data_IF_296781790398
#
_entry.id   IF_296781790398
#
_cell.length_a   1.000
_cell.length_b   1.000
_cell.length_c   1.000
_cell.angle_alpha   90.00
_cell.angle_beta   90.00
_cell.angle_gamma   90.00
#
_symmetry.space_group_name_H-M   'P 1'
#
loop_
_entity.id
_entity.type
_entity.pdbx_description
1 polymer ?
#
# COMPACT_ATOMS: atom_id res chain seq x y z
N UNK A 1 13.56 -5.32 15.14
CA UNK A 1 14.65 -4.94 14.25
C UNK A 1 15.75 -5.64 13.86
N UNK A 2 15.69 -5.38 12.22
CA UNK A 2 16.63 -6.05 11.59
C UNK A 2 18.01 -5.47 11.80
N UNK A 3 19.06 -6.82 12.27
CA UNK A 3 20.67 -6.93 12.68
C UNK A 3 21.13 -5.94 11.66
N UNK A 4 21.82 -4.88 11.85
CA UNK A 4 22.63 -4.26 11.08
C UNK A 4 24.23 -4.87 10.87
N UNK A 5 24.92 -5.53 9.86
CA UNK A 5 25.62 -5.93 9.71
C UNK A 5 26.45 -4.88 8.46
N UNK A 6 26.66 -4.34 8.08
CA UNK A 6 27.07 -3.48 7.26
C UNK A 6 28.28 -3.04 7.16
N UNK A 7 28.85 -2.78 8.53
CA UNK A 7 29.86 -2.74 9.21
C UNK A 7 30.97 -3.77 8.89
N UNK A 8 30.13 -4.72 9.13
CA UNK A 8 30.99 -6.26 9.49
C UNK A 8 31.04 -6.60 7.97
N UNK A 9 30.33 -6.85 6.90
CA UNK A 9 30.28 -6.85 5.75
C UNK A 9 31.29 -5.98 4.82
N UNK A 10 31.49 -4.77 5.15
CA UNK A 10 32.34 -3.85 4.13
C UNK A 10 34.13 -4.40 4.57
N UNK A 11 34.24 -3.94 6.04
CA UNK A 11 35.68 -4.03 7.27
C UNK A 11 35.27 -5.00 7.58
N UNK A 12 34.78 -5.83 8.29
CA UNK A 12 34.92 -7.12 9.37
C UNK A 12 36.33 -7.83 9.43
N UNK A 13 37.29 -7.62 8.46
CA UNK A 13 38.60 -8.43 8.20
C UNK A 13 39.62 -7.03 8.50
N UNK A 14 39.33 -6.29 7.89
CA UNK A 14 40.20 -5.42 7.73
C UNK A 14 40.18 -4.37 9.14
N UNK A 15 39.20 -4.23 9.56
CA UNK A 15 38.98 -3.31 10.59
C UNK A 15 37.68 -3.61 12.08
N UNK A 16 37.75 -5.01 12.45
CA UNK A 16 36.98 -5.73 13.44
C UNK A 16 36.17 -5.00 14.41
N UNK A 17 37.19 -4.17 14.98
CA UNK A 17 36.38 -3.01 15.75
C UNK A 17 36.05 -2.52 15.54
N UNK A 18 36.44 -1.75 14.62
CA UNK A 18 35.40 -0.46 14.28
C UNK A 18 34.05 -1.08 13.45
N UNK A 19 34.42 -2.31 12.92
CA UNK A 19 32.77 -2.44 11.98
C UNK A 19 32.04 -3.16 13.55
N UNK A 20 32.70 -3.80 14.72
CA UNK A 20 31.45 -4.16 15.90
C UNK A 20 30.94 -2.76 16.56
N UNK A 21 31.50 -1.23 16.55
CA UNK A 21 31.26 -0.79 17.35
C UNK A 21 30.15 0.32 16.40
N UNK A 22 30.23 0.08 15.02
CA UNK A 22 29.53 0.65 14.23
C UNK A 22 28.16 0.05 14.17
N UNK A 23 27.86 -1.34 14.00
CA UNK A 23 26.40 -2.42 13.41
C UNK A 23 26.08 -2.62 14.97
N UNK A 24 26.59 -3.04 16.16
CA UNK A 24 26.13 -3.15 17.82
C UNK A 24 26.27 -1.57 18.20
N UNK A 25 27.07 -0.84 18.31
CA UNK A 25 26.67 0.29 19.65
C UNK A 25 25.80 1.33 18.61
N UNK A 26 26.83 1.96 17.32
CA UNK A 26 26.33 3.41 16.67
C UNK A 26 24.61 2.49 16.05
N UNK A 27 24.62 1.56 15.36
CA UNK A 27 22.89 0.88 14.98
C UNK A 27 22.20 0.56 15.69
N UNK A 28 22.66 -0.60 16.17
CA UNK A 28 22.13 -1.43 17.43
C UNK A 28 21.43 -0.82 18.91
N UNK A 29 22.71 0.26 19.70
CA UNK A 29 22.17 1.10 20.88
C UNK A 29 21.95 2.54 20.62
N UNK A 30 22.58 3.16 19.79
CA UNK A 30 22.17 4.38 19.82
C UNK A 30 20.88 4.47 18.62
N UNK A 31 20.94 4.10 17.66
CA UNK A 31 19.87 4.67 16.11
C UNK A 31 18.68 3.76 16.51
N UNK A 32 18.92 2.61 17.53
CA UNK A 32 17.48 1.69 17.74
C UNK A 32 16.64 2.74 19.13
N UNK A 33 16.91 3.47 19.51
CA UNK A 33 16.05 4.43 20.36
C UNK A 33 15.45 5.23 19.79
N UNK A 34 14.52 4.52 19.25
CA UNK A 34 12.96 5.51 18.47
C UNK A 34 12.26 6.47 19.45
N UNK A 35 12.01 5.38 20.75
CA UNK A 35 11.35 6.66 21.62
C UNK A 35 12.05 7.57 22.19
N UNK A 36 13.13 8.09 21.99
CA UNK A 36 13.81 9.22 22.55
C UNK A 36 13.86 10.07 21.35
N UNK A 37 14.19 9.82 20.05
CA UNK A 37 14.00 10.49 18.81
C UNK A 37 13.71 9.91 17.51
N UNK A 38 13.08 9.51 16.89
CA UNK A 38 12.39 9.07 15.80
C UNK A 38 13.89 9.16 14.78
N UNK A 39 13.69 7.87 13.99
CA UNK A 39 14.60 7.48 12.59
C UNK A 39 14.53 8.26 11.80
N UNK A 40 13.66 9.13 11.68
CA UNK A 40 13.24 10.58 10.46
C UNK A 40 14.39 11.98 11.05
N UNK A 41 14.18 12.27 12.71
CA UNK A 41 14.76 13.49 12.75
C UNK A 41 16.40 12.87 13.11
N UNK A 42 16.96 11.74 13.14
CA UNK A 42 18.29 11.21 13.43
C UNK A 42 18.77 11.33 11.90
N UNK A 43 17.99 11.01 10.68
CA UNK A 43 18.42 10.91 9.94
C UNK A 43 18.81 12.34 9.63
N UNK A 44 17.79 13.13 9.62
CA UNK A 44 17.70 14.58 9.18
C UNK A 44 18.98 15.12 9.90
N UNK A 45 19.17 15.25 11.27
CA UNK A 45 20.28 15.63 11.93
C UNK A 45 21.58 15.17 11.40
N UNK A 46 21.99 14.00 10.91
CA UNK A 46 22.84 13.27 10.10
C UNK A 46 23.17 14.07 9.10
N UNK A 47 21.99 13.87 7.74
CA UNK A 47 22.68 14.73 6.89
C UNK A 47 22.75 16.05 7.10
N UNK A 48 21.95 16.88 7.80
CA UNK A 48 22.11 18.23 7.62
C UNK A 48 23.70 18.58 8.40
N UNK A 49 24.05 17.73 9.16
CA UNK A 49 25.68 17.91 9.93
C UNK A 49 26.92 17.31 8.97
N UNK A 50 26.75 16.42 8.22
CA UNK A 50 27.41 16.07 7.75
C UNK A 50 27.38 17.14 6.01
N UNK A 51 26.51 17.92 5.84
CA UNK A 51 26.34 18.84 4.57
C UNK A 51 27.12 20.26 5.19
N UNK A 52 26.91 20.91 6.59
CA UNK A 52 27.37 21.31 7.18
C UNK A 52 28.54 21.85 7.66
N UNK A 53 29.23 20.76 7.54
CA UNK A 53 30.59 20.25 7.27
C UNK A 53 31.54 19.88 5.94
N UNK A 54 30.95 20.19 4.73
CA UNK A 54 31.13 20.14 3.73
C UNK A 54 31.68 18.29 3.07
N UNK A 55 31.20 17.77 3.92
CA UNK A 55 31.49 16.17 4.15
C UNK A 55 30.20 15.18 3.04
N UNK A 56 30.29 15.51 1.51
CA UNK A 56 29.37 15.27 0.57
C UNK A 56 29.95 14.02 0.05
N UNK A 57 30.97 13.29 0.78
CA UNK A 57 31.92 11.61 0.05
C UNK A 57 30.15 10.58 -0.16
N UNK A 58 31.16 9.51 -0.21
CA UNK A 58 30.08 8.10 -0.16
C UNK A 58 29.55 7.92 0.78
N UNK A 59 29.76 8.91 2.61
CA UNK A 59 29.15 8.80 3.54
C UNK A 59 28.12 9.30 3.62
N UNK A 60 28.17 10.71 2.81
CA UNK A 60 27.01 11.48 2.82
C UNK A 60 25.89 10.88 1.86
N UNK A 61 26.23 10.26 0.76
CA UNK A 61 25.28 9.40 -0.19
C UNK A 61 24.83 8.56 0.57
N UNK A 62 25.07 7.65 1.44
CA UNK A 62 24.80 5.96 2.40
C UNK A 62 23.38 6.95 3.36
N UNK A 63 24.08 7.84 3.71
CA UNK A 63 23.11 8.47 5.02
C UNK A 63 22.13 9.48 3.90
N UNK A 64 22.21 10.20 2.83
CA UNK A 64 20.77 10.45 2.37
C UNK A 64 20.03 9.62 1.51
N UNK A 65 20.60 8.18 1.01
CA UNK A 65 19.72 6.87 0.45
C UNK A 65 18.84 6.74 1.88
N UNK A 66 19.25 6.50 2.63
CA UNK A 66 18.71 6.11 4.34
C UNK A 66 17.45 6.66 4.59
N UNK A 67 18.24 8.10 4.71
CA UNK A 67 16.70 9.19 4.88
C UNK A 67 15.65 9.26 4.23
N UNK A 68 15.94 9.24 2.53
CA UNK A 68 15.06 8.92 1.93
C UNK A 68 13.84 7.68 2.18
N UNK A 69 14.70 6.58 2.16
CA UNK A 69 13.40 5.22 2.55
C UNK A 69 12.64 5.64 3.62
N UNK A 70 13.50 6.14 4.58
CA UNK A 70 12.99 6.11 6.05
C UNK A 70 12.15 7.05 6.08
N UNK A 71 11.84 8.35 5.06
CA UNK A 71 10.82 9.58 5.09
C UNK A 71 9.73 9.28 3.89
N UNK A 72 10.08 8.08 2.78
CA UNK A 72 8.80 7.88 2.23
C UNK A 72 8.04 6.95 3.35
N UNK A 73 8.62 6.37 3.93
CA UNK A 73 8.02 4.94 4.88
C UNK A 73 6.39 5.79 6.13
N UNK A 74 7.85 6.54 6.37
CA UNK A 74 6.92 7.15 7.23
C UNK A 74 5.59 8.38 6.62
N UNK A 75 5.54 9.08 5.48
CA UNK A 75 4.79 9.86 4.66
C UNK A 75 3.78 8.71 4.21
N UNK A 76 4.25 7.31 3.82
CA UNK A 76 3.28 6.80 2.72
C UNK A 76 2.46 5.65 4.65
N UNK A 77 3.06 5.57 5.67
CA UNK A 77 2.28 5.25 7.02
C UNK A 77 1.26 6.56 7.62
N UNK A 78 1.61 7.88 7.56
CA UNK A 78 0.94 8.68 7.94
C UNK A 78 -0.17 9.34 6.80
N UNK A 79 -0.39 8.75 5.22
CA UNK A 79 -1.20 8.88 4.14
C UNK A 79 -2.14 7.52 4.58
N UNK A 80 -1.72 6.16 5.00
CA UNK A 80 -2.99 5.68 5.62
C UNK A 80 -3.99 6.06 6.83
N UNK A 81 -2.72 6.07 7.62
CA UNK A 81 -3.42 6.45 8.98
C UNK A 81 -4.92 7.93 8.25
N UNK A 82 -4.35 9.20 7.90
CA UNK A 82 -5.62 9.77 7.16
C UNK A 82 -6.49 9.49 6.54
N UNK A 83 -6.08 8.41 5.97
CA UNK A 83 -7.34 7.45 5.18
C UNK A 83 -8.04 6.94 5.96
N UNK A 84 -7.44 5.95 6.93
CA UNK A 84 -8.12 5.08 8.09
C UNK A 84 -9.14 6.17 8.67
N UNK A 85 -8.77 7.28 8.71
CA UNK A 85 -9.14 8.59 9.79
C UNK A 85 -10.71 8.76 8.94
N UNK A 86 -10.64 8.84 7.94
CA UNK A 86 -11.48 9.92 6.55
C UNK A 86 -13.54 8.66 6.89
N UNK A 87 -12.73 7.57 6.93
CA UNK A 87 -13.80 6.27 6.85
C UNK A 87 -14.32 5.56 8.32
N UNK A 88 -15.34 5.36 8.34
CA UNK A 88 -15.46 4.18 9.47
C UNK A 88 -15.17 3.55 9.82
N UNK A 89 -15.10 2.09 8.61
CA UNK A 89 -14.98 0.85 8.21
C UNK A 89 -13.44 0.91 8.37
N UNK A 90 -12.94 -0.11 8.97
CA UNK A 90 -11.19 -0.39 9.02
C UNK A 90 -10.75 -0.76 7.82
N UNK A 91 -9.40 -0.24 7.48
CA UNK A 91 -8.59 -1.10 6.33
C UNK A 91 -8.45 -2.34 6.34
N UNK A 92 -8.34 -3.37 6.93
CA UNK A 92 -7.98 -4.59 7.17
C UNK A 92 -6.71 -4.97 7.21
N UNK A 93 -6.82 -6.40 6.77
CA UNK A 93 -5.10 -6.45 6.66
C UNK A 93 -4.73 -6.49 4.93
N UNK A 94 -3.43 -6.64 4.53
CA UNK A 94 -3.37 -6.88 3.19
C UNK A 94 -3.83 -7.89 2.70
N UNK A 95 -3.79 -7.76 1.50
CA UNK A 95 -4.74 -8.58 0.80
C UNK A 95 -4.10 -9.27 -0.05
N UNK A 96 -3.19 -10.32 0.34
CA UNK A 96 -2.67 -11.30 -0.09
C UNK A 96 -3.04 -12.07 -0.49
N UNK A 97 -3.85 -13.37 -0.32
CA UNK A 97 -4.68 -13.82 -1.11
C UNK A 97 -5.15 -13.80 -2.23
N UNK A 98 -5.16 -12.60 -2.56
CA UNK A 98 -5.32 -12.07 -3.88
C UNK A 98 -4.81 -11.39 -4.55
N UNK A 99 -3.24 -11.29 -4.36
CA UNK A 99 -2.09 -10.33 -4.57
C UNK A 99 -2.17 -10.35 -6.19
N UNK A 100 -2.07 -11.92 -6.46
CA UNK A 100 -1.68 -11.94 -7.98
C UNK A 100 -2.46 -11.59 -9.07
N UNK A 101 -4.05 -10.87 -8.30
CA UNK A 101 -4.48 -9.81 -9.40
C UNK A 101 -5.02 -8.61 -9.30
N UNK A 102 -3.73 -8.17 -8.48
CA UNK A 102 -3.77 -6.60 -8.15
C UNK A 102 -2.16 -5.78 -8.43
N UNK A 103 -2.31 -4.58 -9.24
CA UNK A 103 -1.39 -4.08 -9.56
C UNK A 103 -0.78 -3.25 -8.24
N UNK A 104 -0.48 -3.58 -7.45
CA UNK A 104 0.08 -2.73 -6.14
C UNK A 104 -0.67 -3.41 -5.01
N UNK A 105 -0.54 -2.82 -3.68
CA UNK A 105 -0.95 -3.00 -2.32
C UNK A 105 -2.44 -2.83 -2.36
N UNK A 106 -3.40 -3.51 -2.11
CA UNK A 106 -4.39 -3.30 -1.53
C UNK A 106 -4.86 -4.56 -0.15
N UNK A 107 -5.58 -3.73 0.43
CA UNK A 107 -6.21 -3.91 1.74
C UNK A 107 -7.52 -4.94 1.96
N UNK A 108 -7.91 -5.73 2.61
CA UNK A 108 -9.08 -6.43 2.95
C UNK A 108 -9.74 -6.63 4.42
N UNK A 109 -11.44 -5.87 4.35
CA UNK A 109 -11.61 -6.16 6.04
C UNK A 109 -13.14 -6.44 5.86
N UNK A 110 -13.11 -7.67 6.30
CA UNK A 110 -14.52 -7.93 6.09
C UNK A 110 -15.48 -7.49 7.20
N UNK A 111 -16.74 -6.75 6.14
CA UNK A 111 -17.63 -6.29 7.12
C UNK A 111 -19.67 -7.15 7.26
N UNK A 112 -19.67 -7.96 6.28
CA UNK A 112 -20.30 -9.01 6.42
C UNK A 112 -20.03 -9.97 5.88
N UNK A 113 -20.22 -11.49 6.98
CA UNK A 113 -19.62 -12.79 6.05
C UNK A 113 -20.67 -13.73 6.29
N UNK A 114 -22.30 -13.45 6.47
CA UNK A 114 -23.34 -14.29 6.54
C UNK A 114 -23.97 -13.94 5.14
N UNK A 115 -25.45 -13.43 5.59
CA UNK A 115 -26.44 -13.45 4.71
C UNK A 115 -25.86 -12.77 3.32
N UNK A 116 -25.36 -11.81 3.27
CA UNK A 116 -24.06 -10.84 2.19
C UNK A 116 -23.16 -10.53 2.93
N UNK A 117 -22.33 -11.23 1.90
CA UNK A 117 -20.86 -11.00 2.13
C UNK A 117 -20.37 -9.57 1.78
N UNK A 118 -20.06 -8.84 2.62
CA UNK A 118 -19.44 -7.18 1.90
C UNK A 118 -17.93 -6.97 3.18
N UNK A 119 -17.17 -6.70 2.25
CA UNK A 119 -15.95 -6.43 2.17
C UNK A 119 -15.50 -5.20 1.57
N UNK A 120 -14.46 -4.47 3.10
CA UNK A 120 -14.04 -2.85 2.70
C UNK A 120 -12.83 -3.52 2.36
N UNK A 121 -13.06 -3.10 0.77
CA UNK A 121 -11.53 -3.03 -0.24
C UNK A 121 -11.07 -1.79 -0.49
N UNK A 122 -9.71 -1.81 0.38
CA UNK A 122 -8.78 -0.67 0.11
C UNK A 122 -7.53 -0.81 -0.77
N UNK A 123 -7.40 0.41 -1.17
CA UNK A 123 -6.27 0.18 -2.72
C UNK A 123 -5.38 1.35 -2.29
N UNK A 124 -4.14 1.25 -2.20
CA UNK A 124 -3.34 1.97 -2.36
C UNK A 124 -2.95 2.80 -3.59
N UNK A 125 -2.57 4.25 -3.57
CA UNK A 125 -2.57 5.07 -4.65
C UNK A 125 -2.15 4.54 -5.89
N UNK A 126 -2.49 4.20 -7.30
CA UNK A 126 -2.60 4.06 -8.05
C UNK A 126 -2.77 2.31 -8.26
N UNK A 127 -3.03 1.30 -7.05
CA UNK A 127 -3.40 0.34 -7.09
C UNK A 127 -4.86 0.13 -8.14
N UNK A 128 -4.59 -1.09 -8.83
CA UNK A 128 -5.97 -1.49 -9.45
C UNK A 128 -6.13 -3.43 -9.49
N UNK A 129 -7.11 -3.26 -9.64
CA UNK A 129 -7.52 -4.90 -9.58
C UNK A 129 -7.47 -5.18 -11.34
N UNK A 130 -7.38 -6.62 -11.59
CA UNK A 130 -7.24 -7.14 -12.82
C UNK A 130 -8.71 -6.75 -13.49
N UNK A 131 -8.70 -6.88 -14.79
CA UNK A 131 -9.96 -7.38 -15.62
C UNK A 131 -10.65 -8.31 -14.94
N UNK A 132 -12.26 -8.58 -14.56
CA UNK A 132 -12.65 -9.50 -13.94
C UNK A 132 -14.14 -9.86 -14.00
N UNK A 133 -14.75 -10.78 -13.86
CA UNK A 133 -16.25 -10.67 -14.17
C UNK A 133 -17.04 -11.42 -13.36
N UNK A 134 -17.83 -11.38 -12.52
CA UNK A 134 -18.79 -11.63 -11.47
C UNK A 134 -20.00 -12.43 -12.38
N UNK A 135 -19.67 -13.80 -12.22
CA UNK A 135 -20.50 -14.40 -13.23
C UNK A 135 -21.40 -15.42 -11.86
N UNK A 136 -22.79 -15.44 -12.62
CA UNK A 136 -24.00 -16.28 -11.94
C UNK A 136 -24.82 -17.23 -13.25
N UNK A 137 -25.57 -17.91 -12.80
CA UNK A 137 -26.21 -18.31 -12.89
C UNK A 137 -28.35 -18.27 -12.97
N UNK A 138 -28.11 -17.15 -12.04
CA UNK A 138 -29.25 -16.57 -12.01
C UNK A 138 -29.24 -15.40 -10.56
N UNK A 139 -29.56 -13.93 -10.62
CA UNK A 139 -29.23 -13.18 -9.79
C UNK A 139 -27.40 -12.93 -9.75
N UNK A 140 -26.87 -12.78 -8.42
CA UNK A 140 -25.20 -12.17 -8.55
C UNK A 140 -24.74 -11.08 -9.19
N UNK A 141 -23.38 -10.45 -9.29
CA UNK A 141 -22.97 -9.84 -9.89
C UNK A 141 -22.56 -8.92 -8.53
N UNK A 142 -22.32 -7.85 -8.18
CA UNK A 142 -21.75 -7.42 -7.31
C UNK A 142 -21.99 -5.08 -7.14
N UNK A 143 -21.93 -4.70 -6.18
CA UNK A 143 -22.52 -3.37 -5.67
C UNK A 143 -21.13 -2.69 -5.03
N UNK A 144 -20.30 -1.80 -5.80
CA UNK A 144 -19.74 -0.92 -5.43
C UNK A 144 -20.47 0.04 -4.60
N UNK A 145 -19.77 0.13 -3.07
CA UNK A 145 -20.06 2.15 -2.23
C UNK A 145 -19.04 2.52 -2.11
N UNK A 146 -18.77 3.68 -2.53
CA UNK A 146 -17.41 4.35 -1.99
C UNK A 146 -17.59 4.85 -1.12
N UNK A 147 -16.40 4.76 -0.17
CA UNK A 147 -16.21 5.06 1.25
C UNK A 147 -15.35 6.36 1.85
N UNK A 148 -14.32 6.23 1.20
CA UNK A 148 -13.30 7.20 1.59
C UNK A 148 -12.07 7.43 -0.24
N UNK A 149 -11.69 8.51 -0.14
CA UNK A 149 -10.88 9.09 -1.54
C UNK A 149 -11.38 8.39 -2.49
N UNK A 150 -10.28 8.47 -4.02
CA UNK A 150 -10.99 8.75 -5.21
C UNK A 150 -10.06 7.31 -5.62
N UNK A 151 -11.20 7.02 -7.02
CA UNK A 151 -11.09 5.96 -7.87
C UNK A 151 -11.26 6.02 -8.92
N UNK A 152 -11.23 4.78 -9.53
CA UNK A 152 -11.80 5.02 -11.10
C UNK A 152 -12.56 2.68 -10.49
N UNK A 153 -14.30 3.31 -12.18
CA UNK A 153 -14.49 1.69 -12.36
C UNK A 153 -14.43 1.70 -14.00
N UNK A 154 -13.85 0.92 -14.28
CA UNK A 154 -14.50 0.52 -15.72
C UNK A 154 -15.54 -0.61 -16.06
N UNK A 155 -16.21 -0.30 -17.15
CA UNK A 155 -16.38 -1.72 -18.05
C UNK A 155 -15.81 -1.34 -18.96
N UNK A 156 -15.53 -3.18 -19.99
CA UNK A 156 -14.82 -2.95 -21.16
C UNK A 156 -15.35 -2.48 -22.34
N UNK A 157 -14.99 -1.98 -22.80
CA UNK A 157 -15.09 -1.26 -23.95
C UNK A 157 -15.84 0.20 -23.69
N UNK A 158 -15.93 0.34 -22.59
CA UNK A 158 -16.32 2.02 -22.15
C UNK A 158 -15.57 3.08 -21.08
N UNK A 159 -15.13 4.14 -21.16
CA UNK A 159 -14.85 4.95 -20.82
C UNK A 159 -14.67 5.15 -18.80
N UNK A 160 -13.61 4.73 -18.52
CA UNK A 160 -13.33 5.09 -17.16
C UNK A 160 -14.18 5.85 -16.50
N UNK A 161 -14.91 5.72 -15.53
CA UNK A 161 -15.86 6.54 -14.36
C UNK A 161 -15.10 6.93 -13.07
N UNK A 162 -14.85 8.26 -13.05
CA UNK A 162 -14.73 8.41 -11.52
C UNK A 162 -14.93 8.42 -11.06
N UNK A 163 -15.12 7.76 -9.03
CA UNK A 163 -15.43 7.43 -8.28
C UNK A 163 -15.37 8.47 -7.25
N UNK A 164 -16.08 8.52 -6.34
CA UNK A 164 -16.17 9.34 -4.73
C UNK A 164 -16.94 8.66 -3.44
N UNK A 165 -16.86 8.75 -2.21
CA UNK A 165 -17.52 8.91 -1.65
C UNK A 165 -18.75 9.33 -1.67
N UNK A 166 -19.46 8.10 -1.20
CA UNK A 166 -21.05 8.09 -1.50
C UNK A 166 -21.86 7.95 -3.07
N UNK A 167 -20.60 7.60 -3.57
CA UNK A 167 -20.85 6.98 -5.62
C UNK A 167 -21.77 5.50 -5.05
N UNK A 168 -22.61 5.02 -6.41
CA UNK A 168 -22.55 3.51 -5.82
C UNK A 168 -22.77 2.89 -7.49
N UNK A 169 -21.87 2.12 -7.47
CA UNK A 169 -21.74 1.56 -9.15
C UNK A 169 -22.86 -0.07 -9.07
N UNK A 170 -23.43 -0.08 -9.64
CA UNK A 170 -24.46 -1.48 -9.71
C UNK A 170 -23.86 -2.56 -10.83
N UNK A 171 -23.16 -3.44 -10.85
CA UNK A 171 -21.98 -3.82 -11.48
C UNK A 171 -23.53 -5.86 -11.36
N UNK A 172 -23.71 -5.83 -13.22
CA UNK A 172 -24.30 -7.08 -13.26
C UNK A 172 -23.53 -8.22 -13.79
N UNK A 173 -23.98 -9.53 -13.29
CA UNK A 173 -23.53 -10.55 -13.65
C UNK A 173 -22.97 -10.64 -15.33
N UNK A 174 -21.89 -10.95 -15.71
CA UNK A 174 -21.21 -11.18 -16.94
C UNK A 174 -20.58 -9.94 -17.13
N UNK A 175 -20.79 -9.05 -16.61
CA UNK A 175 -19.82 -7.55 -17.22
C UNK A 175 -18.28 -7.63 -16.98
N UNK A 176 -17.98 -7.70 -17.76
CA UNK A 176 -16.00 -7.33 -17.39
C UNK A 176 -15.67 -6.55 -16.72
N UNK A 177 -14.99 -5.87 -15.87
CA UNK A 177 -14.82 -4.94 -15.17
C UNK A 177 -14.02 -4.28 -14.80
N UNK A 178 -12.98 -3.60 -13.86
CA UNK A 178 -11.89 -3.02 -12.96
C UNK A 178 -12.60 -2.00 -12.62
N UNK A 179 -11.62 -2.02 -11.28
CA UNK A 179 -11.99 -1.07 -10.42
C UNK A 179 -10.39 -0.96 -9.38
N UNK A 180 -10.37 0.57 -8.69
CA UNK A 180 -8.95 0.96 -8.17
C UNK A 180 -8.90 2.27 -7.90
N UNK A 181 -7.89 2.28 -7.22
CA UNK A 181 -7.71 4.02 -7.13
C UNK A 181 -6.57 4.96 -7.85
N UNK A 182 -7.54 6.32 -7.83
CA UNK A 182 -6.43 6.98 -8.86
C UNK A 182 -5.26 7.15 -8.16
N UNK A 183 -4.22 7.49 -9.04
CA UNK A 183 -2.52 7.77 -9.09
C UNK A 183 -1.93 8.64 -7.74
N UNK A 184 -2.99 9.15 -7.50
CA UNK A 184 -2.83 9.96 -6.21
C UNK A 184 -3.70 10.42 -5.01
N UNK A 185 -4.06 9.07 -4.93
CA UNK A 185 -5.32 9.15 -3.75
C UNK A 185 -5.52 7.77 -3.50
N UNK A 186 -5.54 7.36 -2.33
CA UNK A 186 -6.06 6.17 -1.53
C UNK A 186 -7.81 5.80 -1.76
N UNK A 187 -8.34 5.16 -2.30
CA UNK A 187 -9.15 4.79 -2.55
C UNK A 187 -10.06 3.43 -1.58
N UNK A 188 -11.04 3.40 -0.80
CA UNK A 188 -11.98 2.56 -0.43
C UNK A 188 -13.48 2.60 -0.79
N UNK A 189 -13.86 1.04 -0.80
CA UNK A 189 -15.39 0.58 -1.22
C UNK A 189 -15.85 -0.41 -0.61
N UNK A 190 -16.71 -0.52 -0.09
CA UNK A 190 -17.49 -1.92 0.14
C UNK A 190 -17.62 -2.71 -0.91
N UNK A 191 -17.85 -3.50 -1.63
CA UNK A 191 -17.51 -4.86 -2.65
C UNK A 191 -18.72 -5.30 -1.95
N UNK A 192 -20.07 -5.25 -2.18
CA UNK A 192 -21.14 -5.94 -1.62
C UNK A 192 -20.98 -7.45 -2.73
N UNK A 193 -21.33 -8.08 -2.20
CA UNK A 193 -21.64 -9.95 -3.29
C UNK A 193 -23.10 -10.04 -3.08
N UNK A 194 -23.65 -9.49 -4.77
CA UNK A 194 -25.16 -9.70 -5.15
C UNK A 194 -25.73 -10.96 -4.75
N UNK A 195 -26.59 -11.45 -3.61
CA UNK A 195 -27.07 -13.14 -3.75
C UNK A 195 -27.46 -13.81 -5.16
N UNK A 196 -26.91 -14.84 -5.61
CA UNK A 196 -27.44 -15.77 -6.59
C UNK A 196 -26.76 -17.01 -6.57
N UNK A 197 -27.37 -17.49 -7.87
CA UNK A 197 -26.84 -18.84 -7.96
C UNK A 197 -25.78 -19.55 -8.82
N UNK A 198 -24.99 -20.23 -8.34
CA UNK A 198 -23.62 -20.56 -8.67
C UNK A 198 -22.88 -19.45 -9.07
N UNK A 199 -22.65 -18.56 -7.69
CA UNK A 199 -21.62 -17.15 -7.86
C UNK A 199 -20.31 -17.44 -8.18
N UNK A 200 -19.39 -16.86 -8.85
CA UNK A 200 -17.84 -16.90 -8.97
C UNK A 200 -17.59 -15.89 -9.83
N UNK A 201 -16.14 -16.04 -9.14
CA UNK A 201 -15.46 -14.39 -9.86
C UNK A 201 -14.39 -15.21 -10.98
N UNK A 202 -14.48 -14.61 -11.65
CA UNK A 202 -13.19 -14.95 -13.36
C UNK A 202 -12.50 -13.75 -13.50
N UNK A 203 -11.18 -13.99 -13.14
CA UNK A 203 -9.93 -13.01 -13.24
C UNK A 203 -9.74 -12.97 -14.73
N UNK A 204 -9.27 -12.28 -15.02
CA UNK A 204 -8.61 -12.48 -16.62
C UNK A 204 -7.54 -11.48 -16.69
N UNK A 205 -6.81 -10.69 -17.90
CA UNK A 205 -5.46 -9.59 -18.05
C UNK A 205 -5.70 -8.76 -17.21
N UNK A 206 -4.51 -8.21 -16.74
CA UNK A 206 -4.25 -6.99 -15.80
C UNK A 206 -4.70 -5.78 -16.95
N UNK A 207 -4.99 -4.59 -16.14
CA UNK A 207 -5.32 -3.40 -16.80
C UNK A 207 -3.79 -2.35 -17.33
N UNK A 208 -4.09 -2.28 -18.70
CA UNK A 208 -3.05 -1.68 -19.74
C UNK A 208 -2.59 -0.41 -18.37
N UNK A 209 -1.23 -0.06 -18.90
CA UNK A 209 -1.43 1.21 -18.72
C UNK A 209 -1.84 2.89 -19.35
N UNK A 210 -2.29 2.64 -20.37
CA UNK A 210 -2.82 3.10 -21.66
C UNK A 210 -4.25 2.63 -21.07
N UNK A 211 -5.17 2.26 -20.47
CA UNK A 211 -6.78 1.87 -20.06
C UNK A 211 -6.57 2.99 -18.85
#
# INVERSE_FOLDING_TARGET
>A
MRKITAGRDVLGEFAPKFAQLNDDVLFGEVWSRESELSARDRSLITVTALMAQGLTDTSFGHHLAMAKDIWADEESADEKQRHQNSMIFPIGAPNDGFAQYFSGQSYLAPVSTEQVKIFNVTFEPGCRNNWHIHEADKGGGQILVCVAGRGYYQEWGKEPQELHPGDVVNIAPGVKHWHGAAPDSWFSHLAVEVPGENCRSRWCESVSEEE
#
